data_IF_367572746367
#
_entry.id   IF_367572746367
#
_cell.length_a   1.000
_cell.length_b   1.000
_cell.length_c   1.000
_cell.angle_alpha   90.00
_cell.angle_beta   90.00
_cell.angle_gamma   90.00
#
_symmetry.space_group_name_H-M   'P 1'
#
loop_
_entity.id
_entity.type
_entity.pdbx_description
1 polymer ?
#
# COMPACT_ATOMS: atom_id res chain seq x y z
N UNK A 1 -34.80 -14.88 0.08
CA UNK A 1 -33.01 -14.45 0.07
C UNK A 1 -31.92 -15.82 0.08
N UNK A 2 -31.69 -15.57 -1.17
CA UNK A 2 -30.13 -16.89 -0.72
C UNK A 2 -29.04 -16.28 0.09
N UNK A 3 -28.59 -17.28 1.35
CA UNK A 3 -27.73 -17.05 2.30
C UNK A 3 -26.48 -16.88 1.06
N UNK A 4 -25.88 -15.84 1.09
CA UNK A 4 -23.92 -15.73 0.91
C UNK A 4 -23.67 -16.21 1.44
N UNK A 5 -23.21 -18.06 1.42
CA UNK A 5 -21.95 -18.55 2.02
C UNK A 5 -20.74 -17.89 2.30
N UNK A 6 -20.27 -17.12 3.09
CA UNK A 6 -19.15 -16.49 3.52
C UNK A 6 -18.12 -17.77 3.93
N UNK A 7 -17.41 -18.18 3.04
CA UNK A 7 -16.35 -19.10 3.34
C UNK A 7 -15.89 -18.60 4.70
N UNK A 8 -15.78 -18.75 6.27
CA UNK A 8 -15.49 -17.89 7.29
C UNK A 8 -14.05 -18.53 7.38
N UNK A 9 -12.95 -17.98 6.76
CA UNK A 9 -11.87 -18.95 7.78
C UNK A 9 -11.12 -17.76 8.57
N UNK A 10 -11.19 -19.19 9.66
CA UNK A 10 -11.15 -18.75 10.96
C UNK A 10 -9.49 -17.99 10.98
N UNK A 11 -9.00 -17.16 10.89
CA UNK A 11 -7.93 -16.25 11.52
C UNK A 11 -7.62 -16.50 12.50
N UNK A 12 -6.15 -16.47 12.64
CA UNK A 12 -6.20 -16.03 14.32
C UNK A 12 -6.17 -14.52 14.55
N UNK A 13 -6.64 -14.36 15.88
CA UNK A 13 -6.82 -12.91 15.83
C UNK A 13 -5.17 -11.67 15.40
N UNK A 14 -5.47 -10.64 15.02
CA UNK A 14 -3.72 -9.93 14.59
C UNK A 14 -3.04 -9.66 15.63
N UNK A 15 -2.01 -9.92 15.99
CA UNK A 15 -0.69 -9.04 17.04
C UNK A 15 0.20 -8.00 16.53
N UNK A 16 0.16 -7.93 15.03
CA UNK A 16 0.91 -6.75 14.47
C UNK A 16 0.17 -6.28 12.96
N UNK A 17 0.69 -5.11 13.21
CA UNK A 17 -0.15 -4.17 12.07
C UNK A 17 1.08 -3.58 11.47
N UNK A 18 1.27 -3.80 10.01
CA UNK A 18 2.18 -3.57 9.21
C UNK A 18 1.53 -2.39 7.99
N UNK A 19 2.74 -0.89 8.09
CA UNK A 19 2.18 -0.16 7.29
C UNK A 19 2.55 -0.01 6.19
N UNK A 20 2.48 0.19 4.96
CA UNK A 20 2.65 1.20 3.74
C UNK A 20 2.78 2.37 4.27
N UNK A 21 3.58 3.47 3.56
CA UNK A 21 3.39 4.91 3.79
C UNK A 21 2.34 5.71 2.75
N UNK A 22 3.30 5.84 1.61
CA UNK A 22 2.47 6.55 0.85
C UNK A 22 1.30 6.26 -0.27
N UNK A 23 0.96 7.74 0.18
CA UNK A 23 -0.80 6.99 -0.89
C UNK A 23 -1.76 6.39 0.71
N UNK A 24 -1.54 5.72 1.79
CA UNK A 24 -1.84 5.14 2.40
C UNK A 24 -1.48 5.99 3.51
N UNK A 25 -0.92 6.28 4.56
CA UNK A 25 -0.87 7.23 5.72
C UNK A 25 -0.52 8.44 5.64
N UNK A 26 -0.40 9.02 4.23
CA UNK A 26 -0.36 10.33 4.12
C UNK A 26 -0.55 10.67 2.40
N UNK A 27 -1.19 11.45 1.95
CA UNK A 27 -1.45 12.32 0.93
C UNK A 27 -0.57 12.23 -0.13
N UNK A 28 0.41 11.73 -0.35
CA UNK A 28 1.60 12.01 -0.80
C UNK A 28 1.87 11.19 -2.34
N UNK A 29 0.87 10.34 -2.76
CA UNK A 29 0.35 10.35 -4.21
C UNK A 29 -0.14 11.54 -4.85
N UNK A 30 -0.95 12.11 -4.25
CA UNK A 30 -1.31 13.37 -4.88
C UNK A 30 -0.17 14.14 -5.22
N UNK A 31 0.67 14.37 -4.26
CA UNK A 31 1.99 15.93 -4.39
C UNK A 31 2.68 15.02 -5.50
N UNK A 32 3.39 13.83 -5.61
CA UNK A 32 3.58 13.35 -6.19
C UNK A 32 3.08 13.28 -8.14
N UNK A 33 1.79 13.45 -7.90
CA UNK A 33 1.22 13.51 -9.23
C UNK A 33 0.98 15.28 -9.65
N UNK A 34 1.36 15.84 -8.54
CA UNK A 34 1.64 17.40 -9.34
C UNK A 34 2.75 17.48 -9.27
N UNK A 35 4.10 16.95 -9.04
CA UNK A 35 5.73 16.80 -9.15
C UNK A 35 5.81 16.67 -10.92
N UNK A 36 4.65 15.25 -10.99
CA UNK A 36 5.06 14.75 -12.19
C UNK A 36 4.50 15.27 -13.10
N UNK A 37 3.42 15.63 -13.29
CA UNK A 37 2.84 17.06 -13.93
C UNK A 37 3.15 17.87 -14.30
N UNK A 38 3.98 18.41 -13.23
CA UNK A 38 4.78 19.48 -13.33
C UNK A 38 5.94 19.45 -14.65
N UNK A 39 6.39 18.60 -14.50
CA UNK A 39 7.49 18.11 -15.01
C UNK A 39 6.81 17.84 -16.50
N UNK A 40 6.20 16.74 -16.59
CA UNK A 40 5.39 16.64 -18.04
C UNK A 40 5.23 17.71 -18.93
N UNK A 41 3.96 18.26 -17.94
CA UNK A 41 3.72 20.00 -18.28
C UNK A 41 5.02 20.98 -18.85
N UNK A 42 6.20 20.70 -18.58
CA UNK A 42 7.03 21.55 -19.06
C UNK A 42 7.58 20.82 -20.45
N UNK A 43 7.48 19.66 -20.89
CA UNK A 43 7.57 19.26 -22.03
C UNK A 43 6.35 19.13 -23.27
N UNK A 44 4.95 19.32 -22.21
CA UNK A 44 4.18 20.07 -23.21
C UNK A 44 3.53 18.43 -23.35
N UNK A 45 3.64 17.72 -22.24
CA UNK A 45 2.87 16.41 -22.31
C UNK A 45 1.23 17.05 -21.34
N UNK A 46 0.61 16.00 -21.88
CA UNK A 46 -0.75 16.06 -20.61
C UNK A 46 -0.62 15.65 -19.70
N UNK A 47 -1.19 15.57 -18.31
CA UNK A 47 -1.41 15.26 -17.00
C UNK A 47 -1.13 13.42 -17.00
N UNK A 48 -0.67 12.99 -16.25
CA UNK A 48 -0.26 11.81 -15.91
C UNK A 48 -1.61 10.88 -15.63
N UNK A 49 -2.14 10.17 -16.85
CA UNK A 49 -3.25 9.65 -16.64
C UNK A 49 -2.96 8.29 -15.28
N UNK A 50 -4.56 7.80 -15.06
CA UNK A 50 -4.30 6.30 -13.82
C UNK A 50 -4.15 5.53 -14.32
N UNK A 51 -4.19 5.09 -15.42
CA UNK A 51 -3.91 4.28 -16.08
C UNK A 51 -2.27 3.62 -16.10
N UNK A 52 -1.68 4.14 -16.16
CA UNK A 52 -0.13 4.96 -16.46
C UNK A 52 0.55 4.98 -15.26
N UNK A 53 0.00 5.76 -13.92
CA UNK A 53 0.24 5.84 -12.68
C UNK A 53 0.22 4.75 -12.08
N UNK A 54 -1.04 3.88 -12.14
CA UNK A 54 -1.28 2.59 -11.49
C UNK A 54 -0.20 1.78 -11.43
N UNK A 55 0.12 1.17 -12.96
CA UNK A 55 1.08 0.16 -13.50
C UNK A 55 2.89 1.24 -12.96
N UNK A 56 2.83 2.29 -12.26
CA UNK A 56 3.95 2.81 -11.88
C UNK A 56 4.36 2.68 -10.18
N UNK A 57 2.77 2.94 -10.20
CA UNK A 57 2.86 2.82 -8.42
C UNK A 57 4.02 1.34 -7.41
N UNK A 58 4.50 1.81 -6.63
CA UNK A 58 5.10 0.58 -5.77
C UNK A 58 5.79 0.13 -6.67
N UNK A 59 6.32 0.21 -7.78
CA UNK A 59 7.72 -0.60 -8.27
C UNK A 59 8.51 -0.01 -8.78
N UNK A 60 9.27 1.35 -8.29
CA UNK A 60 9.93 1.35 -7.96
C UNK A 60 11.31 2.00 -9.51
N UNK A 61 12.38 1.19 -10.23
CA UNK A 61 12.67 1.73 -10.91
C UNK A 61 12.05 1.39 -12.03
N UNK A 62 11.51 0.05 -12.43
CA UNK A 62 10.69 -0.64 -13.58
C UNK A 62 9.43 0.51 -13.65
N UNK A 63 8.98 0.50 -12.57
CA UNK A 63 7.41 1.17 -12.70
C UNK A 63 7.56 2.76 -13.40
N UNK A 64 8.59 3.38 -13.08
CA UNK A 64 9.32 4.73 -13.52
C UNK A 64 9.53 4.62 -15.39
N UNK A 65 10.26 3.42 -15.39
CA UNK A 65 10.82 3.52 -16.71
C UNK A 65 9.48 2.85 -17.75
N UNK A 66 8.29 2.70 -17.36
CA UNK A 66 6.92 2.42 -17.86
C UNK A 66 6.76 3.77 -18.37
N UNK A 67 6.40 4.04 -17.02
CA UNK A 67 6.09 6.00 -17.23
C UNK A 67 6.94 6.76 -17.77
N UNK A 68 8.36 6.59 -18.25
CA UNK A 68 8.49 7.20 -18.90
C UNK A 68 8.94 7.00 -20.35
N UNK A 69 8.57 5.71 -20.46
CA UNK A 69 8.44 4.81 -21.75
C UNK A 69 6.64 5.56 -22.58
N UNK A 70 5.65 5.95 -21.73
CA UNK A 70 4.23 6.37 -22.01
C UNK A 70 4.47 7.86 -22.55
N UNK A 71 5.40 8.48 -21.54
CA UNK A 71 5.79 9.93 -21.54
C UNK A 71 6.74 10.27 -22.96
N UNK A 72 7.94 9.03 -23.37
CA UNK A 72 8.23 9.71 -24.55
C UNK A 72 9.21 11.18 -24.41
N UNK A 73 9.61 11.14 -23.55
CA UNK A 73 10.65 12.24 -23.09
C UNK A 73 11.73 12.63 -23.01
N UNK A 74 12.62 13.65 -24.07
CA UNK A 74 14.23 13.50 -24.30
C UNK A 74 14.76 13.60 -23.27
N UNK A 75 14.71 12.43 -22.30
CA UNK A 75 15.54 12.82 -21.21
C UNK A 75 15.42 11.43 -20.47
N UNK A 76 17.06 11.43 -19.76
CA UNK A 76 16.98 9.69 -19.07
C UNK A 76 16.46 9.74 -17.45
N UNK A 77 16.59 8.34 -17.19
CA UNK A 77 15.77 7.83 -15.73
C UNK A 77 16.42 9.36 -15.00
N UNK A 78 17.77 9.17 -14.85
CA UNK A 78 18.73 10.06 -13.90
C UNK A 78 18.28 11.50 -13.86
N UNK A 79 18.00 11.92 -14.94
CA UNK A 79 17.60 13.84 -14.77
C UNK A 79 15.86 13.40 -14.67
N UNK A 80 15.19 12.69 -14.87
CA UNK A 80 14.18 12.93 -14.52
C UNK A 80 14.11 12.62 -12.70
N UNK A 81 14.71 12.00 -12.24
CA UNK A 81 14.69 11.36 -11.06
C UNK A 81 15.70 13.02 -10.43
N UNK A 82 16.51 13.59 -11.18
CA UNK A 82 17.01 14.31 -10.67
C UNK A 82 15.44 15.88 -10.73
N UNK A 83 15.15 15.58 -11.70
CA UNK A 83 13.79 16.96 -11.33
C UNK A 83 12.81 16.76 -10.34
N UNK A 84 12.35 15.52 -10.09
CA UNK A 84 11.60 15.16 -8.83
C UNK A 84 11.96 15.60 -7.70
N UNK A 85 13.72 14.91 -7.39
CA UNK A 85 14.35 15.72 -6.21
C UNK A 85 14.15 17.03 -5.92
N UNK A 86 14.46 18.11 -7.09
CA UNK A 86 14.26 19.16 -7.09
C UNK A 86 12.75 19.91 -6.74
N UNK A 87 11.69 19.36 -6.60
CA UNK A 87 10.29 19.60 -6.35
C UNK A 87 10.12 18.92 -4.72
N UNK A 88 11.39 18.40 -3.93
CA UNK A 88 11.00 17.74 -2.95
C UNK A 88 10.37 18.78 -1.65
N UNK A 89 10.59 20.09 -2.10
CA UNK A 89 10.10 20.70 -1.04
C UNK A 89 8.21 20.80 -0.89
N UNK A 90 7.63 20.35 -2.27
CA UNK A 90 6.30 20.33 -2.22
C UNK A 90 5.71 19.14 -1.25
N UNK A 91 6.33 17.94 -0.75
CA UNK A 91 6.27 17.09 0.06
C UNK A 91 5.89 17.11 1.65
N UNK A 92 6.53 19.01 1.75
CA UNK A 92 5.77 19.40 2.84
C UNK A 92 4.31 20.02 2.97
N UNK A 93 3.72 19.65 1.78
CA UNK A 93 2.29 20.15 2.00
C UNK A 93 1.29 18.67 2.22
N UNK A 94 1.83 17.48 2.59
CA UNK A 94 1.27 16.37 2.75
C UNK A 94 0.84 16.07 4.55
N UNK A 95 -0.52 15.44 3.96
CA UNK A 95 -1.51 15.72 5.30
C UNK A 95 -1.15 14.58 6.08
N UNK A 96 -1.38 13.58 6.99
CA UNK A 96 -2.62 12.45 7.13
C UNK A 96 -3.78 12.37 6.08
N UNK A 97 -3.86 11.00 5.94
CA UNK A 97 -5.10 10.77 5.38
C UNK A 97 -6.24 11.07 6.06
N UNK A 98 -7.62 10.93 5.96
CA UNK A 98 -8.50 10.76 7.11
C UNK A 98 -8.51 9.17 7.95
N UNK A 99 -8.66 9.58 9.57
CA UNK A 99 -8.80 8.65 10.26
C UNK A 99 -7.19 7.72 10.79
N UNK A 100 -6.26 8.30 9.63
CA UNK A 100 -5.36 7.84 10.17
C UNK A 100 -4.53 7.73 11.46
N UNK A 101 -4.38 9.79 11.98
CA UNK A 101 -4.30 9.29 13.43
C UNK A 101 -4.63 8.82 14.26
N UNK A 102 -6.16 8.53 14.14
CA UNK A 102 -7.00 7.58 15.34
C UNK A 102 -6.56 6.25 15.21
N UNK A 103 -6.65 5.90 13.69
CA UNK A 103 -6.13 4.76 13.94
C UNK A 103 -4.75 4.08 14.66
N UNK A 104 -4.05 4.97 13.89
CA UNK A 104 -2.14 4.82 14.96
C UNK A 104 -2.43 5.01 16.43
N UNK A 105 -3.17 5.80 16.87
CA UNK A 105 -3.56 6.25 18.55
C UNK A 105 -3.71 4.75 18.99
N UNK A 106 -5.35 4.54 18.27
CA UNK A 106 -5.50 3.30 18.83
C UNK A 106 -4.65 2.48 19.17
N UNK A 107 -4.19 1.76 17.58
CA UNK A 107 -3.63 0.80 17.78
C UNK A 107 -2.26 0.71 18.97
N UNK A 108 -1.63 1.89 18.99
CA UNK A 108 -0.44 2.22 19.36
C UNK A 108 -0.75 2.30 21.01
N UNK A 109 -1.96 2.54 21.53
CA UNK A 109 -1.69 2.86 22.79
C UNK A 109 -3.36 2.27 23.64
N UNK A 110 -4.39 1.15 22.82
CA UNK A 110 -5.43 1.51 23.41
C UNK A 110 -5.42 -0.30 23.26
N UNK A 111 -4.68 -1.26 22.79
CA UNK A 111 -4.75 -2.40 22.27
C UNK A 111 -5.19 -3.55 23.43
N UNK A 112 -5.26 -4.17 23.45
CA UNK A 112 -5.11 -5.30 24.67
C UNK A 112 -5.32 -6.95 24.50
N UNK A 113 -4.47 -7.88 24.32
CA UNK A 113 -2.98 -7.56 24.28
C UNK A 113 -2.33 -6.10 23.11
N UNK A 114 -1.51 -5.87 23.35
CA UNK A 114 -0.21 -4.69 22.68
C UNK A 114 -0.30 -4.94 20.90
N UNK A 115 -0.97 -4.59 19.95
CA UNK A 115 -0.60 -4.82 18.71
C UNK A 115 1.03 -3.84 18.02
N UNK A 116 1.71 -4.68 17.89
CA UNK A 116 2.96 -4.50 17.02
C UNK A 116 2.66 -3.76 15.87
N UNK A 117 3.55 -2.72 15.75
CA UNK A 117 3.28 -1.72 14.45
C UNK A 117 4.45 -1.84 13.92
N UNK A 118 4.83 -1.76 12.27
CA UNK A 118 5.97 -1.51 11.68
C UNK A 118 5.80 -0.92 10.58
N UNK A 119 6.55 0.08 9.87
CA UNK A 119 6.50 0.58 8.70
C UNK A 119 6.80 -0.31 7.51
N UNK A 120 6.90 -0.47 6.30
CA UNK A 120 7.10 -1.25 5.18
C UNK A 120 7.26 -0.28 4.16
N UNK A 121 7.66 0.83 3.87
CA UNK A 121 7.83 1.46 2.34
C UNK A 121 8.78 1.08 1.32
N UNK A 122 8.45 1.03 0.47
CA UNK A 122 9.40 1.23 -1.00
C UNK A 122 10.37 2.41 -1.14
N UNK A 123 9.66 3.88 -0.43
CA UNK A 123 10.30 4.88 -0.13
C UNK A 123 11.86 4.91 0.33
N UNK A 124 12.94 5.92 0.79
CA UNK A 124 13.78 6.45 1.47
C UNK A 124 14.11 7.02 2.37
N UNK A 125 14.46 6.62 3.92
CA UNK A 125 14.10 6.71 5.06
C UNK A 125 14.09 9.01 4.86
N UNK A 126 15.20 9.10 4.12
CA UNK A 126 15.04 10.73 3.96
C UNK A 126 14.07 11.12 3.14
N UNK A 127 13.17 10.64 2.57
CA UNK A 127 11.92 10.97 1.79
C UNK A 127 10.99 10.67 2.96
N UNK A 128 11.08 9.82 3.44
CA UNK A 128 10.02 9.80 4.73
C UNK A 128 9.87 11.18 5.27
N UNK A 129 11.43 11.25 5.82
CA UNK A 129 11.41 12.38 6.58
C UNK A 129 11.06 13.49 5.93
N UNK A 130 11.27 14.05 4.68
CA UNK A 130 10.89 15.11 4.01
C UNK A 130 9.20 15.26 4.30
N UNK A 131 8.47 14.37 3.74
CA UNK A 131 6.68 14.38 4.02
C UNK A 131 6.20 14.00 5.53
N UNK A 132 7.04 13.72 6.50
CA UNK A 132 6.36 13.19 7.80
C UNK A 132 6.86 14.56 9.32
N UNK A 133 8.07 14.87 8.69
CA UNK A 133 8.65 15.66 10.03
C UNK A 133 7.90 16.87 10.68
N UNK A 134 7.21 17.14 9.36
CA UNK A 134 5.92 18.36 10.57
C UNK A 134 4.65 17.57 10.31
N UNK A 135 4.86 16.43 10.79
CA UNK A 135 3.28 15.38 11.16
C UNK A 135 3.58 14.55 12.29
N UNK A 136 3.38 15.00 13.72
CA UNK A 136 3.63 14.16 14.53
C UNK A 136 3.15 12.83 14.81
N UNK A 137 1.68 13.05 14.22
CA UNK A 137 1.14 11.44 14.66
C UNK A 137 1.31 10.40 14.10
N UNK A 138 2.38 10.62 12.36
CA UNK A 138 3.17 9.44 12.22
C UNK A 138 4.04 9.35 12.67
N UNK A 139 5.61 10.53 12.49
CA UNK A 139 6.44 9.92 12.97
C UNK A 139 6.33 9.60 14.47
N UNK A 140 5.68 9.69 15.15
CA UNK A 140 6.19 9.24 16.76
C UNK A 140 5.10 7.72 16.84
N UNK A 141 4.32 7.44 16.27
CA UNK A 141 3.48 6.21 15.96
C UNK A 141 4.48 4.80 16.04
N UNK A 142 5.65 4.89 15.54
CA UNK A 142 6.21 3.55 14.95
C UNK A 142 7.68 3.39 15.73
N UNK A 143 8.01 2.41 16.44
CA UNK A 143 9.16 2.10 17.10
C UNK A 143 10.02 2.52 16.07
N UNK A 144 11.51 2.73 15.77
CA UNK A 144 12.28 3.37 15.31
C UNK A 144 12.64 1.97 14.87
N UNK A 145 12.98 1.17 15.23
CA UNK A 145 13.90 -0.40 15.05
C UNK A 145 12.47 -1.27 14.35
N UNK A 146 11.77 -0.92 14.04
CA UNK A 146 10.76 -1.62 13.07
C UNK A 146 10.08 -0.58 12.26
N UNK A 147 11.06 0.45 11.27
CA UNK A 147 10.76 0.61 10.17
C UNK A 147 11.90 0.62 8.84
N UNK A 148 11.29 0.24 8.21
CA UNK A 148 11.78 -0.74 6.89
C UNK A 148 11.81 0.35 5.90
N UNK A 149 12.51 0.95 5.51
CA UNK A 149 12.76 1.94 4.10
C UNK A 149 13.65 0.94 2.94
N UNK A 150 12.87 1.70 2.00
CA UNK A 150 13.41 1.48 0.50
C UNK A 150 15.67 1.52 0.51
N UNK A 151 16.12 1.96 1.42
CA UNK A 151 17.43 2.32 1.56
C UNK A 151 18.12 1.68 2.77
N UNK A 152 17.12 0.82 2.97
CA UNK A 152 17.68 0.07 4.50
C UNK A 152 18.50 -1.06 3.97
N UNK A 153 19.77 -1.18 4.71
CA UNK A 153 21.16 -2.05 4.28
C UNK A 153 20.45 -3.07 4.31
N UNK A 154 19.31 -4.21 4.53
CA UNK A 154 18.89 -5.34 4.42
C UNK A 154 17.82 -5.15 3.20
N UNK A 155 17.92 -4.36 2.59
CA UNK A 155 16.88 -3.55 1.54
C UNK A 155 17.97 -3.97 0.05
N UNK A 156 19.04 -4.27 0.31
CA UNK A 156 20.17 -4.16 -0.79
C UNK A 156 19.54 -5.26 -2.17
N UNK A 157 19.69 -6.17 -1.72
CA UNK A 157 19.60 -7.85 -2.17
C UNK A 157 17.63 -7.75 -2.40
N UNK A 158 16.85 -6.99 -1.42
CA UNK A 158 15.61 -7.50 -1.10
C UNK A 158 15.16 -6.84 -3.03
N UNK A 159 14.02 -7.78 -3.31
CA UNK A 159 13.35 -7.82 -4.74
C UNK A 159 12.46 -6.38 -3.92
N UNK A 160 11.76 -5.72 -4.88
CA UNK A 160 10.88 -5.25 -4.64
C UNK A 160 9.17 -5.27 -4.58
N UNK A 161 8.44 -5.02 -4.12
CA UNK A 161 7.01 -5.13 -4.18
C UNK A 161 6.47 -5.40 -6.06
N UNK A 162 6.09 -6.42 -5.96
CA UNK A 162 4.95 -7.66 -5.69
C UNK A 162 5.90 -8.81 -4.52
N UNK A 163 7.07 -8.79 -5.05
CA UNK A 163 7.86 -9.45 -3.90
C UNK A 163 7.12 -8.43 -2.45
N UNK A 164 7.44 -10.11 -1.52
CA UNK A 164 7.19 -10.16 -0.22
C UNK A 164 8.16 -9.30 0.99
N UNK A 165 9.29 -9.32 0.44
CA UNK A 165 10.50 -9.22 0.96
C UNK A 165 10.38 -8.23 2.15
N UNK A 166 10.01 -7.02 1.76
CA UNK A 166 9.89 -5.82 2.92
C UNK A 166 9.03 -6.11 3.94
N UNK A 167 7.88 -6.74 3.75
CA UNK A 167 7.04 -7.12 4.52
C UNK A 167 7.57 -8.06 6.04
N UNK A 168 7.89 -9.42 4.96
CA UNK A 168 8.83 -10.23 5.77
C UNK A 168 10.09 -9.81 6.56
N UNK A 169 10.63 -8.48 6.24
CA UNK A 169 11.60 -8.22 6.59
C UNK A 169 10.96 -7.18 7.68
N UNK A 170 9.84 -6.43 7.68
CA UNK A 170 9.19 -5.90 8.76
C UNK A 170 8.88 -7.06 10.13
N UNK A 171 8.26 -7.93 9.34
CA UNK A 171 8.18 -8.86 10.49
C UNK A 171 9.19 -9.19 11.51
N UNK A 172 10.29 -9.71 10.75
CA UNK A 172 11.55 -9.55 11.51
C UNK A 172 11.95 -8.71 12.39
N UNK A 173 11.52 -7.61 12.00
CA UNK A 173 11.87 -6.26 13.26
C UNK A 173 10.94 -6.74 14.08
N UNK A 174 9.86 -6.66 14.15
CA UNK A 174 9.22 -6.89 14.88
C UNK A 174 9.25 -7.92 16.26
N UNK A 175 9.66 -9.43 15.30
CA UNK A 175 10.00 -10.64 15.88
C UNK A 175 11.33 -10.43 16.87
N UNK A 176 12.23 -9.84 16.62
CA UNK A 176 13.23 -9.28 16.84
C UNK A 176 13.94 -8.30 18.49
N UNK A 177 12.42 -8.01 18.63
CA UNK A 177 11.75 -6.47 19.74
C UNK A 177 10.80 -7.45 20.52
N UNK A 178 10.29 -8.16 20.53
CA UNK A 178 9.59 -8.50 21.01
C UNK A 178 9.69 -8.86 22.17
N UNK A 179 8.84 -8.45 23.47
CA UNK A 179 8.79 -8.45 25.33
C UNK A 179 9.22 -10.01 25.32
N UNK A 180 9.91 -9.86 26.84
CA UNK A 180 10.06 -11.48 27.08
C UNK A 180 9.12 -12.14 27.45
N UNK A 181 9.42 -13.63 26.82
CA UNK A 181 7.87 -14.43 26.87
C UNK A 181 6.95 -14.49 25.97
N UNK A 182 6.95 -13.20 24.96
CA UNK A 182 6.52 -13.17 24.32
C UNK A 182 6.62 -14.35 22.83
N UNK A 183 5.79 -14.68 22.51
CA UNK A 183 6.44 -16.16 21.56
C UNK A 183 6.36 -15.30 19.98
N UNK A 184 7.11 -15.57 18.82
CA UNK A 184 6.95 -15.33 17.32
C UNK A 184 5.70 -14.78 17.06
N UNK A 185 5.81 -13.71 16.15
CA UNK A 185 4.34 -13.52 15.22
C UNK A 185 4.44 -14.47 14.27
N UNK A 186 3.88 -14.92 13.84
CA UNK A 186 3.22 -15.40 12.50
C UNK A 186 2.54 -14.43 11.24
N UNK A 187 3.27 -15.20 9.92
CA UNK A 187 2.37 -14.12 9.23
C UNK A 187 0.85 -13.94 9.05
N UNK A 188 -0.19 -14.80 9.23
CA UNK A 188 -1.00 -15.24 9.45
C UNK A 188 -1.80 -14.68 10.56
N UNK A 189 -0.71 -13.74 11.03
CA UNK A 189 -1.40 -13.15 12.72
C UNK A 189 -0.72 -11.31 12.27
N UNK A 190 -0.63 -11.36 11.36
CA UNK A 190 -0.05 -10.10 10.28
C UNK A 190 -1.30 -9.44 9.49
N UNK A 191 -1.84 -7.90 10.10
CA UNK A 191 -2.43 -6.92 8.96
C UNK A 191 -1.77 -6.37 8.16
N UNK A 192 -1.60 -6.50 6.89
CA UNK A 192 -0.73 -5.13 6.30
C UNK A 192 -1.72 -4.26 5.76
N UNK A 193 -1.85 -3.06 5.95
CA UNK A 193 -2.77 -1.52 5.55
C UNK A 193 -1.66 -1.41 4.30
N UNK A 194 -1.96 -1.41 2.93
CA UNK A 194 -1.67 -1.14 1.49
C UNK A 194 -2.74 -0.07 0.93
N UNK A 195 -2.35 1.14 0.07
CA UNK A 195 -2.90 1.48 -1.15
C UNK A 195 -2.67 0.93 -2.65
N UNK A 196 -1.34 0.39 -2.64
CA UNK A 196 -1.02 0.13 -4.12
C UNK A 196 -1.36 -1.90 -4.42
N UNK A 197 -1.90 -2.57 -5.82
CA UNK A 197 -1.71 -3.17 -6.07
C UNK A 197 -0.32 -4.16 -5.76
N UNK A 198 0.42 -3.62 -6.53
CA UNK A 198 1.81 -4.82 -5.66
C UNK A 198 1.93 -4.52 -4.56
N UNK A 199 1.70 -3.87 -3.81
CA UNK A 199 1.69 -4.00 -2.41
C UNK A 199 0.63 -5.13 -1.77
N UNK A 200 -0.80 -4.79 -2.35
CA UNK A 200 -1.90 -6.20 -2.07
C UNK A 200 -1.09 -7.50 -2.21
N UNK A 201 -0.32 -7.62 -3.21
CA UNK A 201 0.24 -8.83 -3.71
C UNK A 201 1.19 -9.26 -3.26
N UNK A 202 2.28 -8.38 -2.80
CA UNK A 202 3.29 -8.40 -1.74
C UNK A 202 2.35 -9.18 -0.52
N UNK A 203 1.70 -8.34 0.40
CA UNK A 203 1.26 -8.23 1.57
C UNK A 203 0.64 -10.00 1.17
N UNK A 204 -0.17 -10.50 0.58
CA UNK A 204 -0.73 -11.83 0.38
C UNK A 204 0.69 -12.71 -0.23
N UNK A 205 1.51 -12.37 -1.44
CA UNK A 205 2.74 -13.47 -1.10
C UNK A 205 3.70 -13.47 0.50
N UNK A 206 3.32 -12.54 0.99
CA UNK A 206 4.02 -12.80 2.62
C UNK A 206 3.59 -13.78 3.52
N UNK A 207 1.65 -14.38 3.10
CA UNK A 207 0.78 -14.62 3.94
C UNK A 207 0.70 -14.34 5.19
N UNK A 208 -0.10 -12.97 4.76
CA UNK A 208 0.31 -11.48 5.29
C UNK A 208 -2.04 -11.12 5.27
N UNK A 209 -2.59 -11.14 6.24
CA UNK A 209 -3.56 -10.59 5.70
C UNK A 209 -3.82 -8.98 5.28
N UNK A 210 -4.79 -8.65 4.26
CA UNK A 210 -3.86 -7.38 4.09
C UNK A 210 -5.59 -6.39 3.88
N UNK A 211 -5.28 -4.76 4.58
CA UNK A 211 -6.26 -4.04 4.12
C UNK A 211 -6.06 -3.09 3.02
N UNK A 212 -6.69 -3.35 2.36
CA UNK A 212 -6.45 -2.27 0.81
C UNK A 212 -7.32 -1.17 0.58
N UNK A 213 -6.25 0.03 0.91
CA UNK A 213 -7.19 1.20 0.64
C UNK A 213 -6.31 2.28 0.16
N UNK A 214 -7.21 1.92 -1.52
CA UNK A 214 -6.81 2.35 -3.05
C UNK A 214 -7.22 3.69 -2.68
N UNK A 215 -6.45 4.83 -3.66
CA UNK A 215 -6.68 5.98 -4.53
C UNK A 215 -8.25 6.04 -4.75
N UNK A 216 -8.94 6.68 -4.76
CA UNK A 216 -10.09 6.86 -5.83
C UNK A 216 -9.83 6.96 -7.03
N UNK A 217 -8.72 7.49 -7.67
CA UNK A 217 -7.74 7.16 -9.04
C UNK A 217 -8.01 5.70 -9.67
N UNK A 218 -7.35 5.46 -8.85
CA UNK A 218 -6.37 3.87 -8.44
C UNK A 218 -7.68 2.57 -8.67
N UNK A 219 -8.71 2.49 -7.65
CA UNK A 219 -10.00 2.04 -7.66
C UNK A 219 -10.77 2.33 -9.34
N UNK A 220 -10.67 3.50 -9.75
CA UNK A 220 -11.39 3.32 -10.71
C UNK A 220 -10.70 2.77 -11.84
N UNK A 221 -9.32 2.38 -11.68
CA UNK A 221 -8.90 1.84 -13.08
C UNK A 221 -8.76 0.34 -12.74
N UNK A 222 -9.80 -0.16 -11.94
CA UNK A 222 -9.70 -1.49 -11.42
C UNK A 222 -11.08 -1.68 -11.06
N UNK A 223 -11.73 -0.82 -11.68
CA UNK A 223 -13.58 -0.86 -11.57
C UNK A 223 -13.98 -2.60 -12.05
N UNK A 224 -14.70 -3.13 -11.12
CA UNK A 224 -15.24 -4.74 -11.64
C UNK A 224 -13.93 -5.71 -11.73
N UNK A 225 -12.67 -4.99 -10.80
CA UNK A 225 -12.01 -6.00 -11.16
C UNK A 225 -10.92 -5.97 -9.67
N UNK A 226 -11.81 -5.34 -9.08
CA UNK A 226 -11.23 -5.27 -7.42
C UNK A 226 -10.51 -6.56 -6.77
N UNK A 227 -11.49 -7.34 -6.97
CA UNK A 227 -11.73 -9.01 -6.44
C UNK A 227 -10.20 -9.74 -6.50
N UNK A 228 -9.99 -9.27 -8.10
CA UNK A 228 -8.49 -10.19 -8.18
C UNK A 228 -7.07 -9.51 -7.60
N UNK A 229 -7.33 -8.00 -7.31
CA UNK A 229 -6.49 -7.42 -6.61
C UNK A 229 -6.38 -7.77 -5.37
N UNK A 230 -7.22 -7.96 -4.50
CA UNK A 230 -7.71 -8.81 -3.22
C UNK A 230 -7.18 -9.99 -3.05
N UNK A 231 -7.10 -10.73 -4.47
CA UNK A 231 -6.72 -12.04 -4.43
C UNK A 231 -5.08 -12.15 -4.75
N UNK A 232 -4.58 -10.94 -4.99
CA UNK A 232 -3.10 -10.94 -5.00
C UNK A 232 -2.73 -11.30 -6.99
N UNK A 233 -3.51 -10.62 -7.79
CA UNK A 233 -3.41 -11.84 -8.84
C UNK A 233 -3.59 -10.58 -9.82
N UNK A 234 -2.70 -9.65 -9.52
CA UNK A 234 -3.06 -8.30 -10.80
C UNK A 234 -2.24 -8.28 -12.01
N UNK A 235 -0.96 -7.95 -11.92
CA UNK A 235 -0.46 -8.31 -13.22
C UNK A 235 0.39 -9.30 -14.35
N UNK A 236 1.03 -9.99 -13.33
CA UNK A 236 1.88 -11.22 -14.11
C UNK A 236 1.06 -11.76 -14.96
N UNK A 237 -0.53 -12.18 -14.57
CA UNK A 237 -1.54 -12.87 -15.21
C UNK A 237 -1.57 -12.49 -16.47
N UNK A 238 -1.89 -10.54 -16.44
CA UNK A 238 -2.11 -10.08 -17.52
C UNK A 238 -1.31 -10.26 -19.15
N UNK A 239 -0.12 -9.87 -18.72
CA UNK A 239 1.43 -10.19 -19.38
C UNK A 239 1.16 -11.57 -20.26
N UNK A 240 0.72 -12.96 -19.22
CA UNK A 240 0.34 -14.00 -20.36
C UNK A 240 -0.72 -14.05 -20.89
N UNK A 241 -1.63 -13.36 -20.60
CA UNK A 241 -2.98 -13.64 -21.28
C UNK A 241 -3.21 -12.80 -22.74
N UNK A 242 -2.19 -11.22 -22.76
CA UNK A 242 -1.91 -10.19 -23.62
C UNK A 242 -1.11 -11.19 -24.41
N UNK A 243 -0.09 -11.73 -24.27
CA UNK A 243 0.62 -12.43 -25.20
C UNK A 243 -0.11 -13.49 -26.23
N UNK A 244 -1.35 -14.17 -25.41
CA UNK A 244 -1.78 -15.01 -26.21
C UNK A 244 -3.13 -14.89 -26.64
N UNK A 245 -3.91 -13.26 -26.35
CA UNK A 245 -5.06 -13.18 -27.23
C UNK A 245 -4.84 -11.68 -27.52
N UNK A 246 -4.37 -11.71 -29.06
CA UNK A 246 -5.26 -10.12 -29.93
C UNK A 246 -6.56 -10.87 -29.92
N UNK A 247 -7.37 -9.98 -29.41
CA UNK A 247 -8.73 -10.16 -30.13
C UNK A 247 -9.81 -9.86 -28.68
N UNK A 248 -10.84 -8.82 -28.60
CA UNK A 248 -11.99 -8.88 -27.53
C UNK A 248 -11.85 -7.09 -26.81
N UNK A 249 -12.75 -6.30 -27.66
CA UNK A 249 -13.12 -5.70 -27.28
C UNK A 249 -14.29 -5.87 -25.73
N UNK A 250 -13.73 -5.26 -24.58
CA UNK A 250 -14.50 -5.61 -22.80
C UNK A 250 -16.03 -5.34 -23.05
N UNK A 251 -16.78 -6.14 -22.67
CA UNK A 251 -18.13 -5.70 -22.75
C UNK A 251 -18.43 -4.60 -21.27
N UNK A 252 -18.93 -3.95 -21.57
CA UNK A 252 -19.77 -2.90 -20.38
C UNK A 252 -20.52 -3.94 -19.86
N UNK A 253 -20.67 -4.45 -18.68
CA UNK A 253 -21.51 -5.02 -17.80
C UNK A 253 -21.81 -3.55 -16.63
N UNK A 254 -22.73 -3.20 -17.39
CA UNK A 254 -23.96 -2.36 -16.10
C UNK A 254 -24.84 -2.88 -14.96
N UNK A 255 -24.24 -1.90 -13.68
CA UNK A 255 -24.39 -2.16 -13.05
C UNK A 255 -23.59 -3.14 -11.56
N UNK A 256 -21.98 -2.44 -10.87
CA UNK A 256 -22.04 -2.36 -10.31
C UNK A 256 -22.45 -1.54 -9.53
N UNK A 257 -23.02 -1.56 -8.02
CA UNK A 257 -23.03 -0.37 -7.02
C UNK A 257 -21.75 0.07 -6.83
N UNK A 258 -22.08 1.35 -6.09
CA UNK A 258 -20.61 1.79 -5.70
C UNK A 258 -20.49 1.21 -4.34
N UNK A 259 -19.78 -0.18 -4.19
CA UNK A 259 -19.65 -0.73 -2.93
C UNK A 259 -17.99 -0.45 -2.45
N UNK A 260 -18.83 0.40 -1.32
CA UNK A 260 -17.29 0.77 -0.86
C UNK A 260 -16.40 -0.25 0.33
N UNK A 261 -16.63 -1.30 0.34
CA UNK A 261 -15.83 -2.67 1.53
C UNK A 261 -16.35 -3.99 0.51
N UNK A 262 -14.95 -4.41 0.32
CA UNK A 262 -15.16 -5.57 -0.74
C UNK A 262 -13.80 -6.47 0.25
N UNK A 263 -14.63 -7.87 0.23
CA UNK A 263 -13.68 -9.06 0.54
C UNK A 263 -13.07 -10.14 -0.89
N UNK A 264 -11.87 -10.44 -0.35
CA UNK A 264 -11.49 -11.55 -1.24
C UNK A 264 -12.38 -12.71 -0.32
N UNK A 265 -12.64 -13.95 -1.38
CA UNK A 265 -13.36 -14.96 -1.68
C UNK A 265 -12.85 -15.75 0.12
N UNK A 266 -11.39 -16.03 0.23
CA UNK A 266 -10.39 -16.76 1.08
C UNK A 266 -10.41 -15.82 2.34
N UNK A 267 -11.12 -14.35 2.59
CA UNK A 267 -11.43 -13.44 3.62
C UNK A 267 -9.51 -13.51 4.08
N UNK A 268 -8.80 -13.08 3.26
CA UNK A 268 -7.44 -12.71 3.44
C UNK A 268 -7.16 -11.31 3.10
N UNK A 269 -7.82 -10.73 2.35
CA UNK A 269 -7.46 -9.60 2.07
C UNK A 269 -9.31 -8.32 1.70
N UNK A 270 -9.01 -7.05 2.31
CA UNK A 270 -10.18 -6.41 2.02
C UNK A 270 -9.88 -5.14 1.66
N UNK A 271 -11.04 -4.76 0.74
CA UNK A 271 -11.04 -2.91 0.62
C UNK A 271 -11.42 -2.24 1.33
N UNK A 272 -11.35 -1.35 1.55
CA UNK A 272 -11.61 -0.32 2.23
C UNK A 272 -11.39 1.10 1.79
N UNK A 273 -12.62 2.32 1.49
CA UNK A 273 -12.30 3.72 0.51
C UNK A 273 -11.65 4.64 1.12
N UNK A 274 -11.73 4.17 2.83
CA UNK A 274 -10.66 4.84 4.09
C UNK A 274 -10.65 4.39 5.31
N UNK A 275 -10.23 4.33 6.29
CA UNK A 275 -10.00 4.33 7.25
C UNK A 275 -10.73 4.42 8.85
N UNK A 276 -12.35 5.41 8.09
CA UNK A 276 -13.54 5.55 8.64
C UNK A 276 -13.52 4.02 9.88
N UNK A 277 -14.17 4.16 10.49
CA UNK A 277 -15.14 3.07 11.35
C UNK A 277 -14.08 1.73 11.58
N UNK A 278 -12.84 1.38 11.42
CA UNK A 278 -11.75 0.22 11.07
C UNK A 278 -12.79 -0.88 11.78
N UNK A 279 -12.74 -1.91 11.86
CA UNK A 279 -13.26 -2.76 12.18
C UNK A 279 -12.56 -3.91 13.05
N UNK A 280 -12.12 -3.02 14.33
CA UNK A 280 -10.70 -3.89 15.23
C UNK A 280 -11.27 -5.01 15.75
N UNK A 281 -12.38 -5.48 15.69
CA UNK A 281 -12.83 -6.76 16.53
C UNK A 281 -13.09 -7.66 15.30
N UNK A 282 -13.47 -7.41 13.73
CA UNK A 282 -13.19 -8.83 12.89
C UNK A 282 -11.54 -9.45 12.65
N UNK A 283 -10.59 -8.30 13.15
CA UNK A 283 -9.05 -8.49 13.44
C UNK A 283 -8.82 -9.39 14.69
N UNK A 284 -9.83 -9.25 15.36
CA UNK A 284 -9.25 -10.52 16.90
C UNK A 284 -8.84 -8.85 17.85
N UNK A 285 -8.79 -7.96 16.89
CA UNK A 285 -8.11 -6.10 18.11
C UNK A 285 -9.13 -5.70 19.25
N UNK A 286 -8.45 -5.93 19.84
CA UNK A 286 -9.21 -5.49 21.29
C UNK A 286 -8.65 -4.01 21.91
N UNK A 287 -10.01 -3.22 21.68
CA UNK A 287 -9.64 -1.57 22.47
C UNK A 287 -10.22 -1.67 23.56
N UNK A 288 -9.06 -1.12 24.36
CA UNK A 288 -9.41 -0.88 25.61
C UNK A 288 -9.65 0.63 25.82
N UNK A 289 -11.07 1.00 26.03
CA UNK A 289 -11.74 2.30 26.10
C UNK A 289 -11.74 2.65 27.86
N UNK A 290 -10.64 2.28 27.98
CA UNK A 290 -10.30 2.96 30.04
C UNK A 290 -10.54 4.70 29.93
#
# INVERSE_FOLDING_TARGET
>A
MPEVQTNNATFPPVRACIFDVDGLLINSEDVYTDIYNNILHSYGKPDLPWSIKARQQSRGREGMLQLLDWAQLPITYDEWTAKVSAQYELFKTCTPLPSVPQLLSNLSSKTDPAVHMAIASSATSKTFRIKTSHLPSINSAFPQECRVFGDDAAMSEARKKPMPDVFLLALGRINAHLGLGEREVRPEECLVFEDSVAGVEAGRRAGMRVCWVPHKGLREVWRGREGRVLEGKSEEEEKEKDMNTRLGEGQKDKQSEEQSHLWSEDGWAEMLMCLEEFDYEHYGIRLNYT
#
